data_IF_579609471712
#
_entry.id   IF_579609471712
#
_cell.length_a   1.000
_cell.length_b   1.000
_cell.length_c   1.000
_cell.angle_alpha   90.00
_cell.angle_beta   90.00
_cell.angle_gamma   90.00
#
_symmetry.space_group_name_H-M   'P 1'
#
loop_
_entity.id
_entity.type
_entity.pdbx_description
1 polymer ?
#
# COMPACT_ATOMS: atom_id res chain seq x y z
N UNK A 1 15.90 54.91 -17.67
CA UNK A 1 15.99 53.70 -16.68
C UNK A 1 17.20 53.40 -15.44
N UNK A 2 16.88 53.85 -13.72
CA UNK A 2 17.40 53.47 -13.47
C UNK A 2 18.68 52.39 -13.62
N UNK A 3 19.94 52.32 -13.41
CA UNK A 3 20.59 50.58 -13.11
C UNK A 3 21.34 51.35 -11.94
N UNK A 4 21.30 49.44 -11.33
CA UNK A 4 22.48 49.65 -10.10
C UNK A 4 23.59 49.81 -10.43
N UNK A 5 24.90 49.70 -8.77
CA UNK A 5 25.56 49.66 -9.35
C UNK A 5 26.54 49.15 -10.01
N UNK A 6 26.02 47.64 -10.29
CA UNK A 6 26.48 46.62 -11.27
C UNK A 6 25.99 46.67 -13.21
N UNK A 7 25.27 48.09 -13.03
CA UNK A 7 24.88 48.66 -14.73
C UNK A 7 24.03 47.71 -15.29
N UNK A 8 22.98 47.27 -14.13
CA UNK A 8 21.58 46.46 -14.56
C UNK A 8 20.86 47.25 -14.33
N UNK A 9 19.26 47.11 -15.23
CA UNK A 9 17.97 47.72 -14.44
C UNK A 9 17.36 46.92 -13.73
N UNK A 10 16.28 47.60 -13.21
CA UNK A 10 15.61 46.40 -12.34
C UNK A 10 15.02 45.33 -12.77
N UNK A 11 14.51 45.36 -14.34
CA UNK A 11 13.89 44.38 -14.60
C UNK A 11 14.57 43.01 -14.90
N UNK A 12 16.07 43.27 -15.18
CA UNK A 12 16.85 42.52 -15.33
C UNK A 12 17.36 41.66 -14.15
N UNK A 13 17.35 42.53 -12.99
CA UNK A 13 17.83 42.10 -12.09
C UNK A 13 16.42 41.23 -11.35
N UNK A 14 15.03 41.38 -11.89
CA UNK A 14 13.78 40.52 -11.70
C UNK A 14 14.20 39.30 -12.18
N UNK A 15 14.61 39.51 -13.58
CA UNK A 15 14.53 38.29 -14.70
C UNK A 15 15.37 37.20 -13.82
N UNK A 16 16.76 37.78 -13.29
CA UNK A 16 17.79 37.05 -12.77
C UNK A 16 17.52 36.19 -11.43
N UNK A 17 17.04 36.66 -10.98
CA UNK A 17 16.15 36.41 -9.53
C UNK A 17 15.46 35.08 -10.03
N UNK A 18 14.51 35.22 -11.02
CA UNK A 18 13.46 34.53 -11.22
C UNK A 18 13.94 33.65 -11.53
N UNK A 19 14.69 32.77 -12.55
CA UNK A 19 15.83 32.49 -13.33
C UNK A 19 16.39 31.49 -12.15
N UNK A 20 16.88 32.06 -11.50
CA UNK A 20 18.34 31.61 -10.50
C UNK A 20 17.07 30.30 -9.39
N UNK A 21 15.77 31.19 -8.80
CA UNK A 21 14.78 30.36 -8.25
C UNK A 21 14.37 29.07 -8.96
N UNK A 22 14.00 28.98 -9.98
CA UNK A 22 13.33 28.18 -10.83
C UNK A 22 14.55 27.08 -11.32
N UNK A 23 15.62 27.25 -11.45
CA UNK A 23 16.85 26.14 -11.64
C UNK A 23 16.87 25.61 -10.27
N UNK A 24 16.76 26.40 -8.90
CA UNK A 24 17.39 25.90 -7.56
C UNK A 24 16.15 24.91 -7.68
N UNK A 25 14.73 24.86 -7.62
CA UNK A 25 13.74 23.75 -7.40
C UNK A 25 13.93 22.85 -8.11
N UNK A 26 14.51 23.17 -9.53
CA UNK A 26 14.38 21.38 -10.30
C UNK A 26 15.53 20.44 -10.28
N UNK A 27 16.44 21.60 -9.64
CA UNK A 27 18.22 20.25 -8.70
C UNK A 27 17.45 19.91 -7.83
N UNK A 28 16.38 20.61 -7.25
CA UNK A 28 16.22 20.31 -5.37
C UNK A 28 15.52 18.80 -5.86
N UNK A 29 14.67 19.06 -6.62
CA UNK A 29 13.40 17.99 -7.21
C UNK A 29 14.54 16.66 -7.63
N UNK A 30 15.44 17.02 -8.38
CA UNK A 30 15.98 15.99 -9.25
C UNK A 30 16.43 14.81 -8.33
N UNK A 31 17.36 15.71 -7.23
CA UNK A 31 18.03 15.01 -6.09
C UNK A 31 17.98 14.38 -4.94
N UNK A 32 16.28 14.92 -4.48
CA UNK A 32 15.64 13.83 -3.64
C UNK A 32 14.76 12.86 -4.33
N UNK A 33 14.59 13.21 -6.03
CA UNK A 33 14.32 11.74 -6.46
C UNK A 33 15.02 10.56 -6.98
N UNK A 34 16.30 10.91 -6.39
CA UNK A 34 17.98 10.15 -6.72
C UNK A 34 18.47 9.29 -5.30
N UNK A 35 18.11 10.01 -4.46
CA UNK A 35 18.32 9.37 -3.46
C UNK A 35 17.30 9.24 -1.99
N UNK A 36 16.52 9.66 -2.64
CA UNK A 36 15.12 8.51 -2.15
C UNK A 36 14.12 7.68 -2.45
N UNK A 37 14.16 7.05 -4.07
CA UNK A 37 13.33 6.22 -4.97
C UNK A 37 13.61 4.96 -5.20
N UNK A 38 14.64 4.39 -4.14
CA UNK A 38 14.67 2.74 -4.54
C UNK A 38 14.75 1.94 -3.04
N UNK A 39 13.59 2.19 -2.86
CA UNK A 39 13.50 1.36 -1.60
C UNK A 39 12.38 0.73 -1.46
N UNK A 40 11.99 -0.67 -1.69
CA UNK A 40 10.79 -1.55 -1.12
C UNK A 40 9.39 -1.40 -2.01
N UNK A 41 8.94 -2.60 -2.38
CA UNK A 41 9.61 -4.37 -2.32
C UNK A 41 8.83 -4.98 -3.67
N UNK A 42 9.76 -5.97 -3.83
CA UNK A 42 9.10 -6.71 -4.99
C UNK A 42 8.06 -8.27 -4.21
N UNK A 43 7.48 -7.90 -2.73
CA UNK A 43 6.62 -8.57 -2.43
C UNK A 43 5.16 -8.04 -2.55
N UNK A 44 4.69 -7.89 -3.58
CA UNK A 44 3.15 -7.62 -3.59
C UNK A 44 2.40 -8.52 -4.55
N UNK A 45 2.64 -9.91 -3.95
CA UNK A 45 1.95 -11.29 -4.28
C UNK A 45 0.69 -11.27 -3.77
N UNK A 46 0.63 -11.04 -2.02
CA UNK A 46 -0.32 -11.42 -1.28
C UNK A 46 -1.15 -10.10 -0.53
N UNK A 47 0.18 -9.28 -0.23
CA UNK A 47 -0.07 -8.04 0.60
C UNK A 47 -0.81 -6.93 0.43
N UNK A 48 -0.47 -6.80 -0.97
CA UNK A 48 -0.84 -4.84 -1.82
C UNK A 48 -2.30 -4.52 -1.55
N UNK A 49 -3.23 -6.21 -1.33
CA UNK A 49 -4.88 -5.93 -1.83
C UNK A 49 -5.64 -5.12 -0.74
N UNK A 50 -4.51 -5.19 0.56
CA UNK A 50 -5.54 -4.32 1.78
C UNK A 50 -6.17 -3.10 1.97
N UNK A 51 -5.27 -2.48 0.98
CA UNK A 51 -5.60 -0.82 1.01
C UNK A 51 -6.44 -0.29 0.03
N UNK A 52 -6.97 -1.02 -0.47
CA UNK A 52 -8.10 -0.53 -1.06
C UNK A 52 -9.25 -0.66 -0.94
N UNK A 53 -10.61 -0.56 -0.56
CA UNK A 53 -11.84 -0.68 -0.53
C UNK A 53 -12.83 -0.64 0.74
N UNK A 54 -13.67 0.44 1.08
CA UNK A 54 -14.36 0.45 2.38
C UNK A 54 -15.53 -0.48 2.07
N UNK A 55 -15.20 -1.37 1.14
CA UNK A 55 -17.05 -2.26 0.72
C UNK A 55 -16.07 -3.73 0.98
N UNK A 56 -16.25 -4.42 1.75
CA UNK A 56 -16.37 -5.68 2.28
C UNK A 56 -14.89 -6.47 1.63
N UNK A 57 -13.99 -6.60 2.17
CA UNK A 57 -12.69 -7.35 1.49
C UNK A 57 -13.14 -8.67 1.58
N UNK A 58 -12.79 -9.67 0.46
CA UNK A 58 -12.62 -10.90 0.34
C UNK A 58 -11.29 -11.69 0.29
N UNK A 59 -11.13 -12.79 1.37
CA UNK A 59 -9.69 -13.48 1.47
C UNK A 59 -10.00 -14.87 1.02
N UNK A 60 -9.31 -14.94 -0.45
CA UNK A 60 -8.97 -16.52 -0.87
C UNK A 60 -8.05 -17.57 -0.19
N UNK A 61 -8.11 -18.19 0.97
CA UNK A 61 -7.19 -19.16 1.11
C UNK A 61 -6.92 -19.72 0.47
N UNK A 62 -5.38 -20.20 0.82
CA UNK A 62 -4.76 -21.16 -0.45
C UNK A 62 -5.54 -22.63 -0.04
N UNK A 63 -5.39 -23.75 -1.28
CA UNK A 63 -6.44 -24.43 -0.99
C UNK A 63 -5.94 -25.38 0.03
N UNK A 64 -6.62 -26.31 0.39
CA UNK A 64 -6.37 -26.87 1.88
C UNK A 64 -6.15 -26.30 2.76
N UNK A 65 -6.04 -25.43 2.72
CA UNK A 65 -5.98 -24.67 4.41
C UNK A 65 -7.54 -23.97 5.10
N UNK A 66 -7.69 -24.20 6.96
CA UNK A 66 -8.45 -23.24 7.19
C UNK A 66 -8.38 -22.36 7.98
N UNK A 67 -8.99 -21.58 8.37
CA UNK A 67 -8.90 -20.23 8.60
C UNK A 67 -8.69 -20.75 10.64
N UNK A 68 -7.56 -20.42 11.11
CA UNK A 68 -7.70 -20.58 12.33
C UNK A 68 -8.27 -19.16 13.81
N UNK A 69 -7.52 -17.93 12.81
CA UNK A 69 -7.82 -17.07 13.92
C UNK A 69 -7.89 -15.72 12.54
N UNK A 70 -8.05 -14.54 12.96
CA UNK A 70 -7.69 -13.49 11.75
C UNK A 70 -7.64 -12.63 13.19
N UNK A 71 -7.15 -11.13 13.12
CA UNK A 71 -7.17 -9.78 14.28
C UNK A 71 -6.25 -8.98 13.24
N UNK A 72 -6.64 -7.72 13.41
CA UNK A 72 -6.19 -6.35 13.19
C UNK A 72 -5.09 -6.11 13.85
N UNK A 73 -3.33 -5.91 13.36
CA UNK A 73 -2.22 -5.10 14.17
C UNK A 73 -1.90 -3.98 13.54
N UNK A 74 -1.90 -3.04 13.70
CA UNK A 74 -0.78 -1.81 13.35
C UNK A 74 -1.62 -1.42 12.24
N UNK A 75 -2.84 -1.75 11.66
CA UNK A 75 -3.36 -1.14 10.21
C UNK A 75 -3.29 -2.37 9.25
N UNK A 76 -3.07 -3.57 9.84
CA UNK A 76 -2.78 -4.45 9.01
C UNK A 76 -3.67 -5.79 9.33
N UNK A 77 -3.89 -6.25 8.68
CA UNK A 77 -4.59 -7.73 8.55
C UNK A 77 -3.90 -8.89 8.94
N UNK A 78 -3.67 -9.66 10.48
CA UNK A 78 -2.87 -11.07 10.26
C UNK A 78 -3.84 -11.80 10.63
N UNK A 79 -3.84 -12.86 9.56
CA UNK A 79 -4.80 -14.30 10.18
C UNK A 79 -3.92 -15.51 10.27
N UNK A 80 -3.94 -16.47 10.64
CA UNK A 80 -3.64 -17.84 10.90
C UNK A 80 -4.60 -18.98 10.35
N UNK A 81 -3.61 -19.57 9.41
CA UNK A 81 -4.22 -20.44 8.91
C UNK A 81 -3.31 -21.94 9.12
N UNK A 82 -4.07 -22.88 9.26
CA UNK A 82 -3.78 -24.30 9.09
C UNK A 82 -4.16 -25.20 7.85
N UNK A 83 -3.10 -26.58 7.76
CA UNK A 83 -3.66 -27.25 6.85
C UNK A 83 -4.99 -28.43 7.31
N UNK A 84 -5.93 -28.37 6.37
CA UNK A 84 -6.51 -29.17 6.62
C UNK A 84 -6.65 -30.29 6.46
N UNK A 85 -7.56 -31.51 7.70
CA UNK A 85 -7.43 -32.60 8.53
C UNK A 85 -8.48 -33.17 7.00
N UNK A 86 -8.34 -34.47 7.14
CA UNK A 86 -9.63 -35.50 6.74
C UNK A 86 -11.28 -35.13 6.64
N UNK A 87 -11.25 -34.77 7.92
CA UNK A 87 -12.43 -35.14 8.74
C UNK A 87 -12.68 -33.31 8.21
N UNK A 88 -12.19 -32.03 7.94
CA UNK A 88 -11.80 -30.85 7.40
C UNK A 88 -13.15 -30.59 6.45
N UNK A 89 -13.63 -29.96 6.73
CA UNK A 89 -14.98 -29.43 5.92
C UNK A 89 -14.48 -27.52 5.22
N UNK A 90 -14.28 -26.98 4.01
CA UNK A 90 -14.19 -25.88 3.64
C UNK A 90 -15.14 -25.03 4.06
N UNK A 91 -15.20 -24.01 4.83
CA UNK A 91 -15.83 -22.94 5.01
C UNK A 91 -15.66 -21.39 4.54
N UNK A 92 -16.67 -21.23 4.51
CA UNK A 92 -16.55 -19.08 4.50
C UNK A 92 -17.10 -18.59 6.06
N UNK A 93 -15.56 -18.14 6.55
CA UNK A 93 -15.50 -16.83 7.50
C UNK A 93 -15.91 -15.63 7.47
N UNK A 94 -16.99 -15.13 8.46
CA UNK A 94 -16.90 -13.44 8.33
C UNK A 94 -16.27 -13.25 9.76
N UNK A 95 -15.12 -12.31 9.25
CA UNK A 95 -14.23 -11.72 10.08
C UNK A 95 -15.04 -9.61 10.38
N UNK A 96 -15.38 -9.71 11.47
CA UNK A 96 -15.27 -8.15 11.49
C UNK A 96 -14.78 -7.51 12.66
N UNK A 97 -13.81 -6.69 12.45
CA UNK A 97 -13.10 -6.24 13.53
C UNK A 97 -13.03 -4.59 13.34
N UNK A 98 -12.27 -4.11 14.58
CA UNK A 98 -11.91 -2.39 14.05
C UNK A 98 -11.01 -2.12 13.48
N UNK A 99 -10.93 -2.09 12.04
CA UNK A 99 -9.76 -1.55 11.12
C UNK A 99 -8.79 -0.21 11.48
N UNK A 100 -7.61 -0.26 11.80
CA UNK A 100 -6.91 0.39 12.26
C UNK A 100 -6.85 1.47 11.17
N UNK A 101 -7.90 2.20 10.76
CA UNK A 101 -7.41 3.15 10.07
C UNK A 101 -8.36 4.67 10.65
N UNK A 102 -7.58 5.81 11.51
CA UNK A 102 -7.73 6.92 11.89
C UNK A 102 -9.85 7.39 12.23
N UNK A 103 -10.60 6.29 12.10
CA UNK A 103 -11.90 6.59 11.90
C UNK A 103 -13.04 5.57 12.29
N UNK A 104 -11.94 4.48 12.89
CA UNK A 104 -12.76 3.59 14.01
C UNK A 104 -14.15 2.60 13.31
N UNK A 105 -14.18 3.15 12.04
CA UNK A 105 -15.35 2.10 11.24
C UNK A 105 -15.05 0.39 10.97
N UNK A 106 -15.79 -0.45 11.34
CA UNK A 106 -16.01 -2.33 11.39
C UNK A 106 -15.45 -2.39 9.75
N UNK A 107 -14.59 -3.02 9.93
CA UNK A 107 -14.32 -3.52 8.72
C UNK A 107 -14.51 -4.86 8.64
N UNK A 108 -15.59 -5.45 7.59
CA UNK A 108 -16.03 -6.64 7.40
C UNK A 108 -14.89 -7.72 6.18
N UNK A 109 -14.31 -8.49 6.78
CA UNK A 109 -13.33 -9.79 5.95
C UNK A 109 -13.82 -10.83 5.66
N UNK A 110 -14.34 -11.71 4.42
CA UNK A 110 -14.98 -12.80 4.28
C UNK A 110 -13.59 -13.65 3.49
N UNK A 111 -13.13 -14.79 5.04
CA UNK A 111 -12.48 -15.80 4.11
C UNK A 111 -13.47 -16.60 3.33
N UNK A 112 -12.79 -16.94 2.78
CA UNK A 112 -13.36 -17.74 1.72
C UNK A 112 -11.99 -19.23 1.96
N UNK A 113 -12.48 -20.66 2.31
CA UNK A 113 -11.46 -21.57 2.54
C UNK A 113 -12.06 -22.69 1.41
N UNK A 114 -10.91 -23.40 0.57
CA UNK A 114 -11.16 -24.49 -0.03
C UNK A 114 -10.65 -25.44 0.21
N UNK A 115 -10.74 -26.54 0.16
CA UNK A 115 -10.64 -28.24 0.41
C UNK A 115 -9.97 -28.09 -1.58
N UNK A 116 -8.72 -29.02 -1.58
CA UNK A 116 -8.32 -29.20 -2.40
C UNK A 116 -9.09 -30.44 -3.01
N UNK A 117 -10.03 -30.87 -3.61
CA UNK A 117 -10.67 -32.07 -4.73
C UNK A 117 -9.20 -32.66 -4.80
N UNK A 118 -8.76 -33.28 -4.06
CA UNK A 118 -7.56 -34.81 -4.65
C UNK A 118 -7.46 -34.88 -5.92
N UNK A 119 -5.98 -34.09 -6.59
CA UNK A 119 -5.73 -33.78 -8.01
C UNK A 119 -6.70 -35.12 -8.15
N UNK A 120 -7.24 -35.29 -9.27
CA UNK A 120 -7.97 -36.39 -10.29
C UNK A 120 -6.86 -36.39 -11.26
N UNK A 121 -5.49 -37.06 -10.80
CA UNK A 121 -4.02 -37.54 -11.45
C UNK A 121 -4.66 -38.71 -11.62
N UNK A 122 -5.56 -39.10 -12.93
CA UNK A 122 -5.94 -40.34 -13.73
C UNK A 122 -4.37 -41.06 -13.68
#
# INVERSE_FOLDING_TARGET
MKKNQNGLTFIEVLILITIAAILGAIIFSLVVFSLGGAQSGLVGGAQSRARALSDGMVVELPPNHKLVTATWENQRLWYLVRSMGTGDTAETNLFIGHGGAHDGAEKKIVFKESKLAAEVAK
#
